data_IF_328510602596
#
_entry.id   IF_328510602596
#
_cell.length_a   1.000
_cell.length_b   1.000
_cell.length_c   1.000
_cell.angle_alpha   90.00
_cell.angle_beta   90.00
_cell.angle_gamma   90.00
#
_symmetry.space_group_name_H-M   'P 1'
#
loop_
_entity.id
_entity.type
_entity.pdbx_description
1 polymer ?
#
# COMPACT_ATOMS: atom_id res chain seq x y z
N UNK A 1 21.98 -9.65 11.00
CA UNK A 1 21.16 -8.64 10.53
C UNK A 1 21.86 -7.98 9.14
N UNK A 2 20.75 -8.29 8.94
CA UNK A 2 20.67 -7.79 6.88
C UNK A 2 21.04 -5.76 7.35
N UNK A 3 21.38 -5.41 6.01
CA UNK A 3 21.57 -3.95 6.08
C UNK A 3 20.49 -3.43 5.46
N UNK A 4 19.99 -2.51 6.27
CA UNK A 4 18.65 -1.25 5.73
C UNK A 4 19.35 -0.84 4.04
N UNK A 5 20.44 -0.75 4.28
CA UNK A 5 21.47 -0.40 2.87
C UNK A 5 21.20 -1.33 1.18
N UNK A 6 20.66 -2.53 2.14
CA UNK A 6 20.58 -3.52 0.79
C UNK A 6 18.98 -3.23 -0.22
N UNK A 7 18.42 -3.10 1.10
CA UNK A 7 17.05 -2.20 0.80
C UNK A 7 16.57 -1.17 0.19
N UNK A 8 17.60 -0.42 0.53
CA UNK A 8 17.82 0.78 -0.28
C UNK A 8 18.58 0.66 -1.90
N UNK A 9 19.73 -0.29 -1.62
CA UNK A 9 20.06 -0.31 -3.04
C UNK A 9 19.24 -1.15 -4.14
N UNK A 10 17.93 -1.94 -3.29
CA UNK A 10 16.78 -2.00 -4.17
C UNK A 10 15.94 -1.18 -4.45
N UNK A 11 15.43 -0.28 -3.69
CA UNK A 11 14.88 1.32 -3.64
C UNK A 11 15.24 2.01 -5.13
N UNK A 12 16.49 2.24 -4.74
CA UNK A 12 17.23 3.45 -6.10
C UNK A 12 17.12 2.82 -7.48
N UNK A 13 17.36 1.35 -7.63
CA UNK A 13 17.49 0.78 -9.03
C UNK A 13 16.42 0.34 -9.69
N UNK A 14 15.46 0.26 -8.68
CA UNK A 14 13.61 0.30 -9.15
C UNK A 14 13.46 1.55 -9.12
N UNK A 15 13.88 2.56 -9.32
CA UNK A 15 13.79 4.42 -9.46
C UNK A 15 13.57 4.54 -11.21
N UNK A 16 14.69 4.12 -11.45
CA UNK A 16 15.53 3.81 -13.11
C UNK A 16 14.39 3.87 -14.09
N UNK A 17 14.42 4.63 -15.27
CA UNK A 17 13.34 4.45 -16.03
C UNK A 17 12.09 5.06 -15.79
N UNK A 18 11.88 4.40 -14.50
CA UNK A 18 10.17 4.57 -13.83
C UNK A 18 9.67 6.00 -14.08
N UNK A 19 10.05 7.27 -14.81
CA UNK A 19 9.89 8.21 -14.50
C UNK A 19 9.19 8.57 -16.17
N UNK A 20 10.16 7.88 -17.19
CA UNK A 20 9.80 7.57 -18.59
C UNK A 20 8.50 7.07 -18.64
N UNK A 21 8.26 6.03 -18.03
CA UNK A 21 7.35 5.00 -17.71
C UNK A 21 5.94 5.24 -17.78
N UNK A 22 5.86 6.72 -16.55
CA UNK A 22 4.99 7.17 -16.19
C UNK A 22 4.62 8.64 -16.88
N UNK A 23 5.35 9.05 -17.64
CA UNK A 23 4.77 10.16 -18.84
C UNK A 23 4.84 9.52 -19.65
N UNK A 24 4.88 8.22 -20.02
CA UNK A 24 3.80 7.62 -21.21
C UNK A 24 2.67 6.59 -20.94
N UNK A 25 2.28 6.97 -19.38
CA UNK A 25 1.27 6.19 -19.53
C UNK A 25 0.08 6.61 -20.00
N UNK A 26 -0.43 7.54 -19.94
CA UNK A 26 -1.84 8.34 -20.63
C UNK A 26 -1.58 7.54 -22.04
N UNK A 27 -0.87 8.24 -22.75
CA UNK A 27 -0.71 7.47 -24.49
C UNK A 27 -1.02 5.91 -24.21
N UNK A 28 -0.26 5.33 -23.59
CA UNK A 28 -0.16 3.61 -22.97
C UNK A 28 -1.66 3.19 -22.64
N UNK A 29 -2.21 4.39 -22.14
CA UNK A 29 -3.43 3.76 -21.41
C UNK A 29 -4.88 4.27 -23.09
N UNK A 30 -4.27 5.04 -23.27
CA UNK A 30 -5.67 5.19 -24.39
C UNK A 30 -5.45 4.19 -25.64
N UNK A 31 -4.01 3.47 -25.83
CA UNK A 31 -4.05 2.22 -26.61
C UNK A 31 -4.35 1.21 -25.77
N UNK A 32 -3.84 0.70 -24.60
CA UNK A 32 -4.02 -0.73 -24.18
C UNK A 32 -5.16 -0.95 -22.91
N UNK A 33 -5.82 0.35 -21.93
CA UNK A 33 -6.58 0.33 -21.33
C UNK A 33 -5.92 -0.20 -19.80
N UNK A 34 -6.19 -1.13 -19.08
CA UNK A 34 -5.92 -1.25 -17.78
C UNK A 34 -4.73 -2.10 -17.59
N UNK A 35 -4.45 -2.68 -18.82
CA UNK A 35 -3.14 -3.75 -18.81
C UNK A 35 -2.09 -2.13 -18.80
N UNK A 36 -2.36 -1.27 -19.39
CA UNK A 36 -0.78 -0.58 -19.72
C UNK A 36 -0.95 0.24 -17.50
N UNK A 37 -1.07 0.29 -17.28
CA UNK A 37 -1.74 0.58 -15.43
C UNK A 37 -1.23 -0.55 -15.05
N UNK A 38 -1.53 -1.69 -15.13
CA UNK A 38 -0.94 -2.71 -14.40
C UNK A 38 0.84 -3.06 -14.81
N UNK A 39 1.00 -2.44 -15.84
CA UNK A 39 2.82 -2.58 -16.18
C UNK A 39 2.77 -2.03 -15.29
N UNK A 40 3.07 -0.70 -15.04
CA UNK A 40 3.64 0.73 -14.21
C UNK A 40 3.55 0.77 -12.76
N UNK A 41 2.16 0.04 -12.45
CA UNK A 41 2.19 -0.24 -10.90
C UNK A 41 2.79 -0.55 -10.16
N UNK A 42 3.77 -1.45 -10.93
CA UNK A 42 4.59 -2.90 -9.92
C UNK A 42 5.83 -1.79 -9.53
N UNK A 43 5.97 -0.69 -10.00
CA UNK A 43 7.31 -0.03 -9.38
C UNK A 43 7.08 1.51 -8.94
N UNK A 44 6.03 1.60 -9.26
CA UNK A 44 5.36 3.10 -8.24
C UNK A 44 5.63 3.10 -6.91
N UNK A 45 5.20 1.93 -5.84
CA UNK A 45 5.42 2.49 -4.67
C UNK A 45 7.08 2.44 -4.42
N UNK A 46 7.91 1.72 -4.60
CA UNK A 46 9.03 1.35 -5.01
C UNK A 46 10.10 3.14 -5.27
N UNK A 47 9.45 3.44 -6.34
CA UNK A 47 10.16 4.75 -6.71
C UNK A 47 9.51 6.04 -5.50
N UNK A 48 8.55 6.28 -5.15
CA UNK A 48 7.42 6.94 -4.50
C UNK A 48 8.38 7.09 -2.94
N UNK A 49 8.39 5.30 -2.61
CA UNK A 49 9.33 5.40 -1.02
C UNK A 49 10.81 5.65 -1.23
N UNK A 50 11.06 5.36 -2.66
CA UNK A 50 12.41 5.59 -2.85
C UNK A 50 13.02 7.27 -3.20
N UNK A 51 12.24 8.42 -3.80
CA UNK A 51 12.62 9.11 -4.23
C UNK A 51 11.13 10.26 -4.39
N UNK A 52 10.42 10.43 -2.98
CA UNK A 52 8.87 10.80 -3.52
C UNK A 52 9.08 12.39 -4.40
N UNK A 53 9.44 13.40 -3.84
CA UNK A 53 9.57 14.78 -4.88
C UNK A 53 10.44 14.63 -6.60
N UNK A 54 11.16 13.33 -6.75
CA UNK A 54 11.52 13.00 -7.66
C UNK A 54 10.33 12.75 -8.95
N UNK A 55 9.61 11.99 -8.42
CA UNK A 55 8.71 11.27 -9.18
C UNK A 55 7.11 12.29 -9.13
N UNK A 56 6.90 13.32 -8.38
CA UNK A 56 5.84 14.22 -8.18
C UNK A 56 4.98 14.26 -9.51
N UNK A 57 5.90 15.28 -10.51
CA UNK A 57 5.41 15.65 -11.85
C UNK A 57 5.16 14.85 -12.99
N UNK A 58 5.62 13.09 -12.61
CA UNK A 58 5.25 12.16 -13.23
C UNK A 58 4.06 11.24 -13.02
N UNK A 59 4.08 11.55 -11.75
CA UNK A 59 2.91 10.79 -10.54
C UNK A 59 1.53 11.75 -11.54
N UNK A 60 1.61 13.05 -11.20
CA UNK A 60 0.48 14.29 -11.41
C UNK A 60 0.24 13.89 -13.06
N UNK A 61 1.12 13.88 -14.24
CA UNK A 61 0.87 13.18 -15.20
C UNK A 61 -0.16 12.44 -15.97
N UNK A 62 0.30 10.96 -15.27
CA UNK A 62 -0.23 9.79 -14.80
C UNK A 62 -1.43 9.62 -14.41
N UNK A 63 -2.28 10.82 -13.74
CA UNK A 63 -3.40 10.77 -12.60
C UNK A 63 -4.10 10.22 -13.20
N UNK A 64 -4.64 10.94 -14.24
CA UNK A 64 -6.04 11.19 -14.94
C UNK A 64 -5.76 9.62 -15.56
N UNK A 65 -5.38 9.55 -16.14
CA UNK A 65 -5.44 7.60 -16.97
C UNK A 65 -5.68 7.04 -15.87
N UNK A 66 -5.23 6.80 -14.45
CA UNK A 66 -5.59 5.92 -13.08
C UNK A 66 -6.65 6.44 -12.48
N UNK A 67 -7.10 7.65 -12.48
CA UNK A 67 -8.41 7.73 -11.85
C UNK A 67 -9.54 7.24 -12.70
N UNK A 68 -9.06 7.23 -14.31
CA UNK A 68 -10.45 6.68 -15.11
C UNK A 68 -10.37 5.28 -15.03
N UNK A 69 -9.02 4.54 -15.07
CA UNK A 69 -8.52 3.43 -15.11
C UNK A 69 -9.83 2.61 -13.20
N UNK A 70 -9.66 3.51 -12.44
CA UNK A 70 -9.96 2.95 -11.03
C UNK A 70 -11.51 3.28 -11.44
N UNK A 71 -12.18 4.42 -11.53
CA UNK A 71 -13.48 4.33 -11.76
C UNK A 71 -14.16 3.25 -13.10
N UNK A 72 -13.56 2.91 -14.06
CA UNK A 72 -14.12 1.96 -15.02
C UNK A 72 -14.35 0.80 -14.59
N UNK A 73 -12.98 0.07 -13.40
CA UNK A 73 -12.70 -0.75 -13.14
C UNK A 73 -14.10 -1.08 -11.81
N UNK A 74 -14.34 -0.03 -11.15
CA UNK A 74 -15.22 -0.13 -10.15
C UNK A 74 -16.66 -0.36 -10.43
N UNK A 75 -16.64 0.23 -11.94
CA UNK A 75 -18.13 -0.20 -12.88
C UNK A 75 -18.48 -1.44 -12.79
N UNK A 76 -17.32 -2.17 -13.62
CA UNK A 76 -17.10 -3.42 -13.70
C UNK A 76 -17.12 -4.11 -12.23
N UNK A 77 -16.59 -4.01 -11.27
CA UNK A 77 -16.47 -4.96 -9.91
C UNK A 77 -17.64 -4.93 -9.28
N UNK A 78 -18.87 -4.02 -9.88
CA UNK A 78 -20.17 -4.31 -9.62
C UNK A 78 -21.06 -5.61 -10.24
N UNK A 79 -20.00 -6.18 -10.96
CA UNK A 79 -20.95 -7.30 -12.11
C UNK A 79 -19.97 -8.98 -11.65
N UNK A 80 -18.52 -8.76 -11.54
CA UNK A 80 -17.69 -9.96 -11.80
C UNK A 80 -16.45 -9.38 -10.68
N UNK A 81 -16.15 -10.47 -10.09
CA UNK A 81 -14.72 -10.70 -9.01
C UNK A 81 -13.64 -9.62 -10.52
N UNK A 82 -12.92 -8.82 -9.55
CA UNK A 82 -11.85 -8.41 -10.30
C UNK A 82 -10.23 -9.06 -10.13
N UNK A 83 -9.90 -9.29 -10.91
CA UNK A 83 -8.02 -9.65 -10.75
C UNK A 83 -7.35 -9.09 -9.80
N UNK A 84 -6.04 -9.71 -9.42
CA UNK A 84 -5.32 -9.35 -8.79
C UNK A 84 -4.49 -8.13 -8.81
N UNK A 85 -4.65 -7.67 -10.42
CA UNK A 85 -4.11 -7.07 -11.22
C UNK A 85 -4.45 -5.55 -10.37
N UNK A 86 -5.71 -5.24 -10.33
CA UNK A 86 -6.21 -3.97 -9.55
C UNK A 86 -5.78 -3.85 -8.15
N UNK A 87 -5.61 -4.78 -7.74
CA UNK A 87 -4.49 -4.02 -6.45
C UNK A 87 -3.61 -3.53 -6.85
N UNK A 88 -2.64 -3.52 -7.81
CA UNK A 88 -2.08 -2.55 -8.07
C UNK A 88 -2.43 -1.52 -8.56
N UNK A 89 -3.42 -1.23 -9.47
CA UNK A 89 -4.16 0.31 -9.38
C UNK A 89 -4.40 1.05 -8.15
N UNK A 90 -4.78 0.04 -7.18
CA UNK A 90 -4.85 0.69 -6.08
C UNK A 90 -3.49 1.41 -5.48
N UNK A 91 -2.51 0.52 -5.05
CA UNK A 91 -1.20 0.69 -4.97
C UNK A 91 -0.79 2.40 -5.99
N UNK A 92 -1.17 2.17 -7.22
CA UNK A 92 -0.52 3.46 -8.01
C UNK A 92 -1.84 5.08 -7.17
N UNK A 93 -2.80 4.57 -7.08
CA UNK A 93 -3.88 5.90 -6.40
C UNK A 93 -3.23 6.08 -5.55
N UNK A 94 -2.92 5.13 -4.56
CA UNK A 94 -2.07 5.85 -3.33
C UNK A 94 -1.09 6.26 -3.25
N UNK A 95 -0.22 6.10 -4.14
CA UNK A 95 1.51 6.64 -4.62
C UNK A 95 1.07 8.29 -5.15
N UNK A 96 0.04 8.39 -5.80
CA UNK A 96 -0.30 9.66 -6.64
C UNK A 96 -0.68 10.37 -5.25
N UNK A 97 -1.80 10.06 -4.46
CA UNK A 97 -2.14 10.86 -3.69
C UNK A 97 -0.99 11.26 -2.26
N UNK A 98 -0.26 10.26 -2.50
CA UNK A 98 1.13 10.16 -1.31
C UNK A 98 1.70 11.15 -1.31
N UNK A 99 1.94 11.81 -2.84
CA UNK A 99 2.76 12.82 -3.27
C UNK A 99 2.30 14.06 -3.53
N UNK A 100 0.68 14.38 -2.96
CA UNK A 100 -0.07 15.60 -2.68
C UNK A 100 -0.22 15.74 -4.34
N UNK A 101 -0.66 15.02 -5.18
CA UNK A 101 -1.04 15.17 -6.39
C UNK A 101 -3.01 14.52 -5.98
N UNK A 102 -3.98 15.60 -6.41
CA UNK A 102 -5.20 15.99 -6.14
C UNK A 102 -5.97 14.82 -6.12
N UNK A 103 -6.47 13.91 -5.58
CA UNK A 103 -7.09 13.14 -5.84
C UNK A 103 -8.83 12.85 -5.35
N UNK A 104 -9.61 12.89 -6.14
CA UNK A 104 -11.11 13.03 -5.64
C UNK A 104 -11.84 11.86 -4.40
N UNK A 105 -12.36 12.53 -3.71
CA UNK A 105 -13.04 11.66 -2.96
C UNK A 105 -13.70 10.31 -3.48
N UNK A 106 -14.41 10.48 -4.47
CA UNK A 106 -14.72 9.66 -4.96
C UNK A 106 -14.27 8.19 -5.46
N UNK A 107 -12.92 8.65 -6.16
CA UNK A 107 -11.80 7.89 -6.59
C UNK A 107 -11.58 6.74 -5.46
N UNK A 108 -11.34 7.34 -4.10
CA UNK A 108 -11.12 6.23 -2.71
C UNK A 108 -12.47 5.40 -2.28
N UNK A 109 -13.84 6.12 -2.79
CA UNK A 109 -15.03 4.77 -2.60
C UNK A 109 -14.89 3.27 -4.05
N UNK A 110 -14.72 4.31 -4.99
CA UNK A 110 -14.35 2.97 -5.79
C UNK A 110 -13.04 2.51 -5.82
N UNK A 111 -11.86 2.86 -5.15
CA UNK A 111 -10.90 1.88 -4.87
C UNK A 111 -11.32 0.67 -3.80
N UNK A 112 -12.25 1.16 -2.86
CA UNK A 112 -12.97 0.47 -1.87
C UNK A 112 -13.87 -0.82 -2.55
N UNK A 113 -14.88 0.01 -3.70
CA UNK A 113 -15.39 -1.01 -4.17
C UNK A 113 -14.54 -2.34 -4.49
N UNK A 114 -13.36 -1.82 -5.63
CA UNK A 114 -13.12 -2.74 -6.35
C UNK A 114 -12.20 -3.67 -4.97
N UNK A 115 -11.66 -3.23 -4.43
CA UNK A 115 -10.73 -3.86 -3.19
C UNK A 115 -11.97 -5.42 -2.47
N UNK A 116 -13.06 -4.81 -2.54
CA UNK A 116 -14.29 -6.04 -1.78
C UNK A 116 -14.52 -6.58 -3.19
N UNK A 117 -14.26 -6.42 -4.32
CA UNK A 117 -14.46 -7.37 -5.09
C UNK A 117 -13.45 -8.24 -5.51
N UNK A 118 -12.32 -7.88 -5.31
CA UNK A 118 -10.80 -8.92 -5.15
C UNK A 118 -11.06 -10.27 -4.12
N UNK A 119 -10.73 -11.58 -4.91
CA UNK A 119 -10.70 -12.32 -3.88
C UNK A 119 -9.03 -13.11 -3.73
N UNK A 120 -8.51 -12.80 -2.32
CA UNK A 120 -7.51 -12.98 -2.21
C UNK A 120 -7.06 -14.29 -1.27
N UNK A 121 -6.85 -15.62 -1.38
CA UNK A 121 -6.51 -16.70 -0.18
C UNK A 121 -4.74 -16.52 0.05
N UNK A 122 -5.01 -16.87 1.31
CA UNK A 122 -3.35 -17.00 2.30
C UNK A 122 -2.87 -18.19 1.60
N UNK A 123 -3.51 -19.66 0.31
CA UNK A 123 -2.77 -20.54 -0.31
C UNK A 123 -2.49 -20.07 -1.47
N UNK A 124 -3.07 -18.87 -2.24
CA UNK A 124 -2.58 -18.35 -3.74
C UNK A 124 -1.20 -18.32 -3.46
N UNK A 125 -0.78 -18.60 -5.40
CA UNK A 125 0.46 -18.59 -5.26
C UNK A 125 1.46 -17.31 -4.99
N UNK A 126 0.66 -16.71 -5.01
CA UNK A 126 1.18 -15.21 -4.04
C UNK A 126 0.62 -14.75 -2.88
N UNK A 127 1.15 -15.37 -1.92
CA UNK A 127 0.66 -14.85 -0.61
C UNK A 127 0.74 -13.16 -0.06
N UNK A 128 1.65 -12.71 -0.61
CA UNK A 128 1.77 -11.01 -0.30
C UNK A 128 0.76 -10.45 -0.82
N UNK A 129 -0.49 -10.96 -1.43
CA UNK A 129 -1.21 -10.33 -2.20
C UNK A 129 -2.53 -10.16 -0.94
N UNK A 130 -2.67 -11.16 -0.68
CA UNK A 130 -3.44 -11.59 0.53
C UNK A 130 -3.23 -10.55 1.69
N UNK A 131 -2.05 -10.38 1.96
CA UNK A 131 -1.78 -9.56 3.21
C UNK A 131 -1.81 -8.03 2.88
N UNK A 132 -1.58 -7.65 1.21
CA UNK A 132 -1.50 -6.63 1.11
C UNK A 132 -2.99 -5.88 1.04
N UNK A 133 -3.62 -6.79 0.45
CA UNK A 133 -4.73 -6.33 0.08
C UNK A 133 -5.47 -6.09 2.09
N UNK A 134 -5.54 -6.40 2.78
CA UNK A 134 -5.66 -6.89 4.49
C UNK A 134 -4.79 -5.33 4.74
N UNK A 135 -3.32 -4.71 4.01
CA UNK A 135 -3.20 -3.46 4.83
C UNK A 135 -4.13 -2.60 3.89
N UNK A 136 -3.93 -2.35 2.53
CA UNK A 136 -5.04 -1.79 2.03
C UNK A 136 -6.67 -0.99 2.54
N UNK A 137 -7.04 -2.46 2.71
CA UNK A 137 -8.56 -2.26 3.25
C UNK A 137 -8.41 -1.63 4.94
N UNK A 138 -7.16 -1.49 6.00
CA UNK A 138 -7.27 -0.93 6.80
C UNK A 138 -6.81 0.40 6.42
N UNK A 139 -5.90 0.64 5.74
CA UNK A 139 -5.81 1.64 5.54
C UNK A 139 -7.00 2.91 4.07
N UNK A 140 -7.82 2.28 3.67
CA UNK A 140 -8.86 2.69 3.12
C UNK A 140 -10.47 2.62 4.18
N UNK A 141 -10.17 1.77 4.95
CA UNK A 141 -11.51 2.03 5.95
C UNK A 141 -12.47 1.17 5.49
N UNK A 142 -11.76 -0.10 5.49
CA UNK A 142 -13.04 -0.83 4.24
C UNK A 142 -13.15 -2.22 5.21
N UNK A 143 -13.87 -2.43 6.03
CA UNK A 143 -14.08 -3.18 7.84
C UNK A 143 -14.50 -4.32 6.86
N UNK A 144 -15.46 -4.58 6.21
CA UNK A 144 -15.89 -5.97 5.55
C UNK A 144 -14.52 -6.46 5.13
N UNK A 145 -13.98 -6.54 4.15
CA UNK A 145 -12.49 -6.60 3.82
C UNK A 145 -11.56 -6.92 4.04
N UNK A 146 -10.57 -5.90 5.50
CA UNK A 146 -10.21 -6.44 6.40
C UNK A 146 -10.48 -7.48 7.71
N UNK A 147 -11.74 -7.20 8.06
CA UNK A 147 -12.16 -8.32 8.85
C UNK A 147 -12.70 -9.65 8.32
N UNK A 148 -12.66 -9.73 7.18
CA UNK A 148 -13.15 -11.25 6.12
C UNK A 148 -11.06 -11.82 6.35
N UNK A 149 -10.06 -10.49 5.61
CA UNK A 149 -8.82 -11.59 5.83
C UNK A 149 -8.32 -11.57 7.29
N UNK A 150 -8.79 -11.05 8.06
CA UNK A 150 -8.51 -11.72 9.68
C UNK A 150 -8.85 -12.88 10.41
N UNK A 151 -10.26 -13.03 9.88
CA UNK A 151 -11.29 -14.61 10.08
C UNK A 151 -11.82 -13.42 11.30
N UNK A 152 -11.90 -12.36 11.86
CA UNK A 152 -12.65 -11.92 12.75
C UNK A 152 -14.21 -11.19 11.91
N UNK A 153 -15.08 -11.54 11.04
CA UNK A 153 -15.80 -10.65 10.89
C UNK A 153 -17.16 -11.04 11.55
N UNK A 154 -17.25 -11.67 12.90
CA UNK A 154 -17.99 -11.56 13.44
C UNK A 154 -18.14 -11.04 15.31
N UNK A 155 -17.07 -10.76 15.23
CA UNK A 155 -16.78 -10.04 16.35
C UNK A 155 -16.94 -8.78 16.50
N UNK A 156 -17.62 -8.67 17.36
CA UNK A 156 -17.89 -6.83 18.21
C UNK A 156 -16.72 -6.08 17.90
N UNK A 157 -15.71 -6.32 18.14
CA UNK A 157 -14.28 -5.64 18.24
C UNK A 157 -12.83 -6.32 18.17
N UNK A 158 -12.47 -5.70 17.50
CA UNK A 158 -10.85 -6.86 17.37
C UNK A 158 -10.24 -6.51 18.63
N UNK A 159 -9.60 -7.27 18.87
CA UNK A 159 -8.27 -7.29 20.18
C UNK A 159 -7.14 -6.06 19.63
N UNK A 160 -6.82 -5.60 20.59
CA UNK A 160 -5.26 -4.70 20.84
C UNK A 160 -4.68 -4.49 21.76
N UNK A 161 -3.16 -4.45 21.95
CA UNK A 161 -2.65 -4.57 22.85
C UNK A 161 -1.15 -3.80 22.64
N UNK A 162 -1.24 -2.57 22.99
CA UNK A 162 0.11 -1.48 22.57
C UNK A 162 1.29 -2.02 22.72
N UNK A 163 1.85 -1.48 21.94
CA UNK A 163 3.49 -2.25 22.00
C UNK A 163 3.61 -3.71 21.48
N UNK A 164 2.81 -4.99 21.40
CA UNK A 164 2.86 -5.48 20.69
C UNK A 164 3.46 -5.70 19.37
N UNK A 165 4.73 -6.79 19.29
CA UNK A 165 5.13 -7.42 18.04
C UNK A 165 4.98 -8.61 17.31
N UNK A 166 5.27 -9.04 16.45
CA UNK A 166 4.41 -10.12 15.75
C UNK A 166 5.51 -10.81 15.05
N UNK A 167 6.75 -10.50 14.70
CA UNK A 167 7.51 -11.55 14.03
C UNK A 167 7.29 -12.03 12.76
N UNK A 168 7.13 -12.74 12.40
CA UNK A 168 6.91 -13.67 10.77
C UNK A 168 5.27 -13.54 10.81
N UNK A 169 4.46 -13.13 11.95
CA UNK A 169 3.31 -13.53 11.96
C UNK A 169 2.05 -12.51 11.83
N UNK A 170 2.31 -12.33 10.02
CA UNK A 170 1.59 -11.40 9.08
C UNK A 170 0.20 -11.20 9.72
N UNK A 171 -0.25 -12.33 10.00
CA UNK A 171 -1.61 -12.26 10.34
C UNK A 171 -2.19 -11.93 11.71
N UNK A 172 -1.36 -11.65 12.68
CA UNK A 172 -1.36 -11.40 13.74
C UNK A 172 -1.10 -9.67 13.83
N UNK A 173 -0.02 -9.40 12.93
CA UNK A 173 0.20 -8.37 12.67
C UNK A 173 -0.98 -7.21 12.32
N UNK A 174 -1.74 -7.74 11.40
CA UNK A 174 -3.06 -7.19 10.51
C UNK A 174 -4.29 -6.91 11.33
N UNK A 175 -4.41 -8.10 12.47
CA UNK A 175 -5.00 -7.91 13.49
C UNK A 175 -5.22 -6.74 14.29
N UNK A 176 -3.81 -6.90 14.95
CA UNK A 176 -3.30 -5.71 16.01
C UNK A 176 -3.29 -4.50 15.21
N UNK A 177 -2.84 -4.26 13.89
CA UNK A 177 -3.38 -3.11 12.92
C UNK A 177 -4.59 -2.79 12.71
N UNK A 178 -5.24 -3.24 12.62
CA UNK A 178 -6.83 -2.93 12.64
C UNK A 178 -7.59 -3.02 13.98
N UNK A 179 -6.83 -3.77 15.15
CA UNK A 179 -7.48 -3.59 16.09
C UNK A 179 -7.14 -2.23 16.67
N UNK A 180 -5.78 -1.69 16.40
CA UNK A 180 -5.39 -0.27 16.78
C UNK A 180 -6.50 0.62 16.45
N UNK A 181 -6.81 0.81 15.03
CA UNK A 181 -7.67 1.59 14.10
C UNK A 181 -9.77 1.87 14.42
N UNK A 182 -9.84 0.07 14.74
CA UNK A 182 -11.07 0.51 15.80
C UNK A 182 -11.29 0.77 17.17
N UNK A 183 -9.98 0.75 18.07
CA UNK A 183 -9.71 1.51 18.98
C UNK A 183 -9.02 3.23 19.33
N UNK A 184 -9.11 3.58 17.87
CA UNK A 184 -8.34 4.85 18.09
C UNK A 184 -7.89 5.30 18.52
N UNK A 185 -6.71 4.19 18.56
CA UNK A 185 -5.07 3.84 19.33
C UNK A 185 -3.92 5.13 18.41
N UNK A 186 -3.17 5.99 19.71
CA UNK A 186 -2.13 6.56 18.48
C UNK A 186 -1.52 6.02 17.73
N UNK A 187 -0.33 6.23 16.93
CA UNK A 187 0.13 5.97 15.99
C UNK A 187 1.37 4.84 16.96
N UNK A 188 1.43 6.06 17.84
CA UNK A 188 3.15 5.46 18.90
C UNK A 188 2.57 4.09 19.65
N UNK A 189 1.30 3.63 20.04
CA UNK A 189 0.52 2.00 20.14
C UNK A 189 1.35 1.12 19.11
N UNK A 190 1.61 1.46 17.88
CA UNK A 190 1.78 0.57 17.15
C UNK A 190 3.03 0.84 16.37
N UNK A 191 3.95 1.41 16.80
CA UNK A 191 5.13 1.84 15.90
C UNK A 191 6.08 0.34 16.19
N UNK A 192 6.11 -0.21 17.26
CA UNK A 192 6.98 -1.52 17.93
C UNK A 192 6.62 -2.32 17.25
N UNK A 193 5.17 -2.56 16.19
CA UNK A 193 5.07 -3.63 15.34
C UNK A 193 5.49 -3.50 13.94
N UNK A 194 5.49 -1.83 13.51
CA UNK A 194 6.10 -1.46 12.38
C UNK A 194 7.26 -1.93 12.40
N UNK A 195 8.67 -1.47 13.61
CA UNK A 195 9.84 -1.70 13.07
C UNK A 195 10.56 -3.10 13.58
N UNK A 196 9.55 -3.78 14.37
CA UNK A 196 9.43 -5.27 14.18
C UNK A 196 9.50 -6.02 12.38
N UNK A 197 8.14 -5.60 12.08
CA UNK A 197 8.34 -5.70 10.60
C UNK A 197 9.23 -5.26 9.65
N UNK A 198 10.29 -4.39 9.66
CA UNK A 198 11.22 -3.71 9.24
C UNK A 198 12.44 -4.78 9.37
N UNK A 199 12.51 -4.88 10.77
CA UNK A 199 13.54 -5.82 10.92
C UNK A 199 13.62 -7.01 10.69
N UNK A 200 12.40 -7.54 10.33
CA UNK A 200 12.38 -9.29 9.54
C UNK A 200 12.26 -8.78 8.01
N UNK A 201 11.46 -7.76 7.22
CA UNK A 201 11.39 -7.31 6.15
C UNK A 201 11.97 -8.42 4.63
N UNK A 202 13.04 -8.32 5.04
CA UNK A 202 13.74 -8.88 3.87
C UNK A 202 13.10 -10.40 4.03
N UNK A 203 13.75 -11.30 5.12
CA UNK A 203 13.24 -12.95 5.48
C UNK A 203 11.46 -12.61 4.79
N UNK A 204 10.87 -11.71 5.21
CA UNK A 204 9.42 -11.98 4.66
C UNK A 204 9.38 -11.50 3.50
N UNK A 205 9.68 -10.83 2.58
CA UNK A 205 9.65 -10.90 1.35
C UNK A 205 10.74 -11.95 0.04
N UNK A 206 11.23 -12.97 0.72
CA UNK A 206 11.98 -13.82 0.60
C UNK A 206 10.82 -14.88 1.01
N UNK A 207 10.07 -14.95 1.93
CA UNK A 207 9.07 -16.05 1.74
C UNK A 207 8.22 -15.80 0.84
N UNK A 208 7.73 -14.32 -0.13
CA UNK A 208 6.93 -13.75 -0.35
C UNK A 208 5.63 -13.93 0.43
N UNK A 209 5.74 -13.11 1.34
CA UNK A 209 4.54 -13.10 2.99
C UNK A 209 4.34 -11.43 2.47
N UNK A 210 5.86 -10.41 1.98
CA UNK A 210 5.47 -9.25 1.75
C UNK A 210 5.71 -8.52 1.06
N UNK A 211 5.79 -7.41 0.51
CA UNK A 211 6.30 -6.07 -0.53
C UNK A 211 6.48 -4.63 -0.24
N UNK A 212 7.10 -4.25 -1.17
CA UNK A 212 6.77 -2.88 -1.02
C UNK A 212 5.66 -2.27 -0.68
N UNK A 213 4.38 -2.15 -1.18
CA UNK A 213 3.20 -2.41 -1.20
C UNK A 213 2.73 -2.60 0.37
N UNK A 214 3.14 -3.71 1.26
CA UNK A 214 2.77 -4.11 2.81
C UNK A 214 3.31 -2.72 3.42
N UNK A 215 4.19 -2.35 3.17
CA UNK A 215 5.31 -1.80 3.80
C UNK A 215 4.76 0.20 3.73
N UNK A 216 4.18 0.21 2.11
CA UNK A 216 3.75 1.19 1.95
C UNK A 216 2.49 1.92 2.70
N UNK A 217 1.28 0.33 2.54
CA UNK A 217 0.07 0.46 3.07
C UNK A 217 0.11 0.59 4.57
N UNK A 218 1.06 -0.03 5.26
CA UNK A 218 1.27 -0.01 6.75
C UNK A 218 1.57 1.55 6.98
N UNK A 219 2.78 2.32 6.19
CA UNK A 219 2.97 3.48 6.51
C UNK A 219 1.73 4.23 6.18
N UNK A 220 1.26 4.07 5.17
CA UNK A 220 -0.79 4.83 5.21
C UNK A 220 -1.11 4.68 6.20
N UNK A 221 -1.18 3.71 7.12
CA UNK A 221 -1.85 3.32 8.14
C UNK A 221 -2.20 4.82 9.30
N UNK A 222 -0.49 4.30 9.81
CA UNK A 222 0.17 4.94 10.85
C UNK A 222 -0.10 6.17 10.78
N UNK A 223 0.19 6.81 9.22
CA UNK A 223 0.84 8.59 9.34
C UNK A 223 -0.63 9.09 8.80
N UNK A 224 -1.62 8.72 7.89
CA UNK A 224 -2.86 8.93 7.95
C UNK A 224 -3.85 8.52 8.58
N UNK A 225 -4.52 7.43 9.28
CA UNK A 225 -5.56 6.90 9.52
C UNK A 225 -5.20 6.62 10.56
N UNK A 226 -3.98 6.62 11.91
CA UNK A 226 -4.26 6.46 13.06
C UNK A 226 -3.69 8.03 13.41
N UNK A 227 -2.54 8.48 12.23
CA UNK A 227 -1.62 9.75 12.73
C UNK A 227 -2.60 10.78 12.45
N UNK A 228 -3.99 10.90 11.77
CA UNK A 228 -4.61 12.00 10.94
C UNK A 228 -3.93 12.98 10.21
N UNK A 229 -2.83 13.12 9.66
CA UNK A 229 -2.05 13.38 9.07
C UNK A 229 -2.33 13.80 7.68
N UNK A 230 -1.95 15.00 6.73
CA UNK A 230 -2.44 15.12 5.53
C UNK A 230 -1.45 14.33 4.25
N UNK A 231 -2.50 13.57 3.40
CA UNK A 231 -1.76 12.47 2.62
C UNK A 231 -0.52 12.96 1.79
N UNK A 232 -0.65 14.16 1.80
CA UNK A 232 0.56 14.75 0.51
C UNK A 232 1.70 15.15 0.98
N UNK A 233 1.64 14.38 2.78
CA UNK A 233 3.20 14.54 3.22
C UNK A 233 3.61 13.22 3.47
N UNK A 234 3.14 12.28 3.28
CA UNK A 234 3.24 10.74 3.63
C UNK A 234 4.79 10.31 2.77
N UNK A 235 4.56 10.13 1.85
CA UNK A 235 5.43 9.99 1.11
C UNK A 235 6.57 10.54 1.71
N UNK A 236 6.72 11.70 1.67
CA UNK A 236 8.28 12.15 2.56
C UNK A 236 8.64 11.56 3.82
N UNK A 237 7.41 11.19 4.83
CA UNK A 237 7.39 10.65 6.10
C UNK A 237 7.77 9.67 6.06
N UNK A 238 7.25 8.67 4.78
CA UNK A 238 8.27 7.34 5.12
C UNK A 238 9.18 7.31 4.45
N UNK A 239 9.52 8.00 3.72
CA UNK A 239 10.87 7.25 2.93
C UNK A 239 11.69 8.10 3.89
N UNK A 240 11.73 9.55 4.90
CA UNK A 240 12.94 9.97 6.02
C UNK A 240 12.76 8.79 7.23
N UNK A 241 11.57 7.71 7.13
CA UNK A 241 11.56 7.20 8.60
C UNK A 241 11.99 5.75 7.88
N UNK A 242 11.67 5.19 6.65
CA UNK A 242 12.74 4.39 6.05
C UNK A 242 14.34 4.77 5.99
N UNK A 243 14.80 5.92 5.87
CA UNK A 243 15.83 5.69 6.51
C UNK A 243 16.50 6.24 7.27
N UNK A 244 15.93 6.84 8.01
CA UNK A 244 16.21 6.95 10.09
C UNK A 244 16.44 5.55 10.36
N UNK A 245 15.57 4.53 9.93
CA UNK A 245 15.81 3.40 10.49
C UNK A 245 16.67 2.31 9.91
N UNK A 246 17.58 2.91 8.86
CA UNK A 246 18.54 2.36 8.30
C UNK A 246 19.93 3.14 8.93
N UNK A 247 19.78 3.77 9.97
CA UNK A 247 20.66 4.61 10.61
C UNK A 247 21.73 5.65 9.23
N UNK A 248 21.12 6.17 8.49
CA UNK A 248 21.33 7.35 7.65
C UNK A 248 20.51 8.56 7.64
N UNK A 249 21.38 9.60 7.45
CA UNK A 249 20.50 10.94 7.10
C UNK A 249 19.34 10.99 5.52
N UNK A 250 18.44 11.63 5.60
CA UNK A 250 17.44 11.20 4.29
C UNK A 250 17.67 12.11 3.43
#
# INVERSE_FOLDING_TARGET
MFSVKQFQGFLRRSGDGYGEMLQQLPAQYAQRGSYAVGDVSGRAIDAVIASPSRFRDALAVAAPAVLADVAGTAAEAAHCTVSFVHLRTIDLLGAIASVGVEVPPSTFEHARAILAAILTRRQDEYPAYHFMRGFMAIGLDEPRVYRGIIAHAGEPSLPFTAGETFGPNMQGLLTHLAGAVEHGAPPEAVLPAFHDLLGDYIHLQEAKLVGSGALFWFGFVLHHRLGRRPLATFADWLHATLYRAAGEEP
#
